data_IF_221852182194
#
_entry.id   IF_221852182194
#
_cell.length_a   1.000
_cell.length_b   1.000
_cell.length_c   1.000
_cell.angle_alpha   90.00
_cell.angle_beta   90.00
_cell.angle_gamma   90.00
#
_symmetry.space_group_name_H-M   'P 1'
#
loop_
_entity.id
_entity.type
_entity.pdbx_description
1 polymer ?
#
# COMPACT_ATOMS: atom_id res chain seq x y z
N UNK A 1 -17.28 -11.24 25.76
CA UNK A 1 -17.30 -9.98 24.69
C UNK A 1 -16.40 -10.53 23.36
N UNK A 2 -16.56 -10.01 22.33
CA UNK A 2 -15.42 -10.22 21.51
C UNK A 2 -14.85 -8.67 21.23
N UNK A 3 -13.45 -8.22 21.66
CA UNK A 3 -13.16 -7.10 20.66
C UNK A 3 -12.97 -6.98 19.55
N UNK A 4 -13.54 -5.94 19.06
CA UNK A 4 -13.62 -6.21 17.56
C UNK A 4 -12.10 -6.38 17.00
N UNK A 5 -11.60 -6.92 16.26
CA UNK A 5 -10.26 -7.69 15.92
C UNK A 5 -9.85 -6.22 14.84
N UNK A 6 -9.25 -5.23 15.74
CA UNK A 6 -8.82 -3.80 15.03
C UNK A 6 -7.40 -5.19 13.97
N UNK A 7 -7.35 -4.85 12.94
CA UNK A 7 -6.48 -5.54 11.97
C UNK A 7 -5.48 -4.42 11.36
N UNK A 8 -4.80 -5.14 12.27
CA UNK A 8 -3.56 -4.34 11.91
C UNK A 8 -2.82 -4.49 10.15
N UNK A 9 -2.41 -3.46 9.67
CA UNK A 9 -1.39 -3.40 8.68
C UNK A 9 -0.10 -3.33 9.15
N UNK A 10 1.09 -4.17 7.85
CA UNK A 10 2.51 -3.78 8.50
C UNK A 10 3.20 -3.93 6.93
N UNK A 11 3.54 -2.15 7.15
CA UNK A 11 4.40 -1.85 6.34
C UNK A 11 6.13 -2.08 6.18
N UNK A 12 6.36 -3.34 5.74
CA UNK A 12 7.79 -3.68 5.39
C UNK A 12 8.22 -4.63 6.90
N UNK A 13 7.66 -5.82 6.78
CA UNK A 13 8.29 -6.93 7.80
C UNK A 13 10.19 -7.50 7.57
N UNK A 14 10.71 -7.20 8.69
CA UNK A 14 11.59 -7.29 8.54
C UNK A 14 12.24 -9.42 9.08
N UNK A 15 11.38 -9.93 9.08
CA UNK A 15 11.84 -11.36 8.99
C UNK A 15 10.61 -12.50 9.48
N UNK A 16 10.10 -12.20 10.33
CA UNK A 16 9.13 -13.23 11.28
C UNK A 16 7.67 -12.90 11.07
N UNK A 17 6.57 -13.43 9.94
CA UNK A 17 5.52 -13.35 9.69
C UNK A 17 4.84 -14.17 10.31
N UNK A 18 4.81 -15.47 11.09
CA UNK A 18 4.27 -16.44 12.18
C UNK A 18 3.84 -15.98 13.04
N UNK A 19 5.21 -15.03 13.40
CA UNK A 19 4.72 -14.19 14.89
C UNK A 19 4.00 -13.22 14.74
N UNK A 20 3.97 -11.92 13.54
CA UNK A 20 3.03 -11.53 13.10
C UNK A 20 1.74 -10.99 13.36
N UNK A 21 1.59 -12.78 12.27
CA UNK A 21 -0.03 -13.11 12.34
C UNK A 21 -1.02 -13.76 13.44
N UNK A 22 0.44 -14.34 14.48
CA UNK A 22 0.08 -14.72 15.54
C UNK A 22 -0.47 -13.81 16.57
N UNK A 23 0.15 -12.52 16.14
CA UNK A 23 -0.24 -11.25 17.11
C UNK A 23 -1.24 -10.71 17.07
N UNK A 24 -2.24 -11.20 15.45
CA UNK A 24 -3.57 -10.18 15.11
C UNK A 24 -3.53 -9.76 13.93
N UNK A 25 -2.09 -9.10 13.33
CA UNK A 25 -2.41 -8.87 11.77
C UNK A 25 -2.75 -10.04 10.85
N UNK A 26 -3.99 -9.13 9.96
CA UNK A 26 -3.98 -9.73 9.22
C UNK A 26 -3.99 -9.47 7.91
N UNK A 27 -3.40 -8.19 7.74
CA UNK A 27 -2.47 -7.80 6.26
C UNK A 27 -1.30 -7.46 6.24
N UNK A 28 -0.68 -7.42 5.36
CA UNK A 28 0.72 -6.45 5.08
C UNK A 28 0.62 -6.06 3.97
N UNK A 29 1.64 -5.11 3.36
CA UNK A 29 1.19 -3.98 2.32
C UNK A 29 2.81 -4.21 1.86
N UNK A 30 3.88 -4.66 1.28
CA UNK A 30 4.59 -4.83 0.73
C UNK A 30 5.34 -3.74 -0.62
N UNK A 31 6.73 -3.46 -0.34
CA UNK A 31 7.15 -2.39 -1.01
C UNK A 31 7.54 -3.01 -2.23
N UNK A 32 7.02 -3.15 -3.63
CA UNK A 32 6.81 -3.66 -4.56
C UNK A 32 8.04 -2.95 -5.69
N UNK A 33 7.61 -1.35 -5.81
CA UNK A 33 8.58 -0.72 -6.58
C UNK A 33 8.57 0.85 -6.29
N UNK A 34 9.69 1.45 -6.55
CA UNK A 34 10.15 2.65 -6.17
C UNK A 34 10.76 3.59 -8.06
N UNK A 35 9.77 4.68 -8.09
CA UNK A 35 9.59 5.16 -9.04
C UNK A 35 9.28 4.64 -10.25
N UNK A 36 10.16 4.49 -11.51
CA UNK A 36 10.08 3.84 -12.55
C UNK A 36 11.49 2.74 -12.59
N UNK A 37 12.05 2.66 -11.69
CA UNK A 37 13.26 2.14 -11.71
C UNK A 37 13.92 0.86 -11.33
N UNK A 38 13.09 1.04 -9.79
CA UNK A 38 13.50 0.05 -8.74
C UNK A 38 12.98 -1.11 -8.40
N UNK A 39 12.70 -2.03 -8.62
CA UNK A 39 11.87 -3.44 -8.13
C UNK A 39 12.54 -3.97 -6.72
N UNK A 40 11.72 -3.82 -5.73
CA UNK A 40 11.99 -4.34 -4.61
C UNK A 40 12.60 -6.05 -4.62
N UNK A 41 13.65 -6.05 -4.49
CA UNK A 41 14.49 -7.39 -4.66
C UNK A 41 13.97 -8.64 -3.46
N UNK A 42 12.96 -8.05 -2.24
CA UNK A 42 12.79 -8.93 -1.25
C UNK A 42 11.13 -9.13 -1.41
N UNK A 43 10.31 -8.47 -2.43
CA UNK A 43 9.25 -8.09 -2.63
C UNK A 43 8.20 -9.76 -2.95
N UNK A 44 8.86 -10.62 -4.01
CA UNK A 44 8.52 -12.28 -4.16
C UNK A 44 7.99 -12.81 -2.84
N UNK A 45 9.87 -12.79 -2.44
CA UNK A 45 10.01 -13.46 -0.62
C UNK A 45 8.82 -12.87 0.43
N UNK A 46 8.88 -11.85 0.46
CA UNK A 46 7.60 -11.08 0.98
C UNK A 46 6.08 -11.68 0.96
N UNK A 47 5.56 -12.03 0.00
CA UNK A 47 4.48 -11.87 -0.83
C UNK A 47 4.08 -13.90 0.02
N UNK A 48 5.47 -14.42 -0.98
CA UNK A 48 5.04 -15.93 -0.52
C UNK A 48 4.75 -15.76 0.81
N UNK A 49 5.62 -15.64 1.64
CA UNK A 49 5.54 -15.84 3.63
C UNK A 49 4.32 -15.60 4.03
N UNK A 50 3.77 -13.88 3.56
CA UNK A 50 2.50 -13.74 3.75
C UNK A 50 1.02 -14.67 3.88
N UNK A 51 1.62 -15.11 1.95
CA UNK A 51 0.44 -15.92 1.64
C UNK A 51 0.72 -17.49 2.64
N UNK A 52 1.88 -18.17 2.72
CA UNK A 52 2.03 -18.70 3.32
C UNK A 52 1.58 -19.08 5.11
N UNK A 53 1.65 -17.89 5.68
CA UNK A 53 0.97 -18.32 7.34
C UNK A 53 -0.59 -17.48 6.85
N UNK A 54 -0.98 -17.34 6.06
CA UNK A 54 -2.35 -16.63 5.45
C UNK A 54 -2.96 -15.35 5.86
N UNK A 55 -1.90 -14.07 5.67
CA UNK A 55 -2.09 -12.93 5.79
C UNK A 55 -2.52 -12.38 4.32
N UNK A 56 -3.91 -11.81 4.36
CA UNK A 56 -3.87 -10.69 2.93
C UNK A 56 -2.90 -10.17 2.50
N UNK A 57 -2.33 -9.78 1.26
CA UNK A 57 -1.45 -8.88 0.53
C UNK A 57 -1.58 -8.02 -0.28
N UNK A 58 -1.18 -6.35 -0.09
CA UNK A 58 -0.88 -5.40 -0.82
C UNK A 58 0.49 -5.18 -1.49
N UNK A 59 0.27 -4.71 -2.52
CA UNK A 59 1.91 -4.01 -2.72
C UNK A 59 1.58 -2.29 -3.02
N UNK A 60 3.32 -2.07 -2.46
CA UNK A 60 3.36 -0.44 -2.72
C UNK A 60 4.35 0.05 -3.82
N UNK A 61 4.03 0.82 -4.15
CA UNK A 61 4.76 1.84 -4.68
C UNK A 61 5.18 3.26 -4.27
N UNK A 62 6.98 3.23 -3.67
CA UNK A 62 7.50 4.20 -3.12
C UNK A 62 7.47 5.38 -4.35
N UNK A 63 7.05 6.53 -3.90
CA UNK A 63 6.50 7.78 -5.17
C UNK A 63 7.62 8.28 -5.27
N UNK A 64 7.96 8.54 -6.74
CA UNK A 64 9.13 9.98 -7.38
C UNK A 64 8.15 10.82 -7.98
N UNK A 65 7.18 11.38 -7.69
CA UNK A 65 6.60 12.47 -8.93
C UNK A 65 7.17 13.54 -9.41
N UNK A 66 8.61 13.87 -9.55
CA UNK A 66 9.36 15.25 -10.12
C UNK A 66 10.26 14.18 -11.27
N UNK A 67 10.42 12.55 -10.75
CA UNK A 67 11.32 12.21 -11.78
C UNK A 67 10.20 11.44 -13.04
N UNK A 68 8.64 11.24 -12.61
CA UNK A 68 7.99 10.59 -14.29
C UNK A 68 6.64 11.79 -13.94
N UNK A 69 5.78 10.71 -14.55
CA UNK A 69 4.48 10.81 -14.57
C UNK A 69 3.53 10.17 -13.54
N UNK A 70 2.97 10.37 -12.94
CA UNK A 70 1.57 9.49 -12.40
C UNK A 70 1.19 8.13 -13.17
N UNK A 71 0.90 8.18 -14.36
CA UNK A 71 0.74 6.96 -15.45
C UNK A 71 1.72 6.43 -15.37
N UNK A 72 3.43 7.00 -15.61
CA UNK A 72 4.40 6.06 -16.25
C UNK A 72 5.00 4.95 -14.75
N UNK A 73 4.26 5.92 -13.69
CA UNK A 73 5.08 4.87 -12.30
C UNK A 73 4.06 4.18 -11.58
N UNK A 74 3.04 4.30 -12.02
CA UNK A 74 1.29 3.82 -12.02
C UNK A 74 1.52 2.20 -13.29
N UNK A 75 2.04 2.72 -14.04
CA UNK A 75 2.72 1.13 -15.11
C UNK A 75 3.58 0.41 -14.92
N UNK A 76 4.44 1.08 -14.05
CA UNK A 76 5.64 0.12 -13.68
C UNK A 76 5.61 -0.41 -12.33
N UNK A 77 4.68 -0.38 -11.37
CA UNK A 77 4.30 -0.64 -10.67
C UNK A 77 3.57 -1.96 -10.22
N UNK A 78 2.32 -1.68 -11.79
CA UNK A 78 1.18 -2.50 -12.08
C UNK A 78 1.92 -3.88 -12.76
N UNK A 79 3.09 -3.32 -13.67
CA UNK A 79 3.53 -4.54 -14.23
C UNK A 79 4.91 -5.49 -13.58
N UNK A 80 5.28 -5.33 -11.72
CA UNK A 80 6.11 -5.16 -10.89
C UNK A 80 5.46 -5.59 -9.37
N UNK A 81 4.63 -6.35 -9.50
CA UNK A 81 3.71 -6.89 -8.29
C UNK A 81 2.49 -5.98 -8.03
N UNK A 82 2.26 -5.01 -8.28
CA UNK A 82 1.11 -3.56 -7.98
C UNK A 82 0.30 -4.51 -8.57
N UNK A 83 -0.41 -5.51 -9.11
CA UNK A 83 -1.67 -5.78 -9.87
C UNK A 83 -2.58 -6.65 -8.80
N UNK A 84 -3.71 -5.84 -8.83
CA UNK A 84 -4.47 -6.83 -8.33
C UNK A 84 -5.06 -8.06 -9.01
N UNK A 85 -4.83 -9.45 -8.49
CA UNK A 85 -5.00 -10.10 -9.39
C UNK A 85 -5.83 -11.35 -8.83
N UNK A 86 -5.86 -11.22 -7.27
CA UNK A 86 -7.15 -12.84 -6.84
C UNK A 86 -7.52 -12.11 -5.55
N UNK A 87 -8.01 -12.87 -5.07
CA UNK A 87 -9.33 -13.10 -4.11
C UNK A 87 -8.42 -12.88 -2.24
N UNK A 88 -7.26 -12.69 -2.33
CA UNK A 88 -6.23 -12.61 -1.57
C UNK A 88 -5.26 -11.31 -1.73
N UNK A 89 -5.82 -10.60 -2.49
CA UNK A 89 -4.12 -9.35 -2.45
C UNK A 89 -5.42 -7.99 -2.39
N UNK A 90 -4.57 -7.34 -1.91
CA UNK A 90 -5.07 -5.79 -1.79
C UNK A 90 -5.25 -5.09 -2.64
N UNK A 91 -5.64 -3.90 -3.04
CA UNK A 91 -6.04 -3.09 -3.89
C UNK A 91 -4.14 -2.37 -3.48
N UNK A 92 -3.66 -2.00 -4.97
CA UNK A 92 -2.70 -1.35 -4.71
C UNK A 92 -2.10 0.14 -4.15
N UNK A 93 -1.43 0.45 -3.20
CA UNK A 93 -1.09 1.62 -2.65
C UNK A 93 0.33 2.58 -3.15
N UNK A 94 0.39 3.89 -3.00
CA UNK A 94 1.29 4.54 -3.30
C UNK A 94 1.68 4.89 -2.31
N UNK A 95 2.93 5.29 -1.65
CA UNK A 95 3.64 5.68 -0.43
C UNK A 95 4.05 7.04 -0.81
N UNK A 96 3.67 8.45 -0.78
CA UNK A 96 4.08 9.54 -1.15
C UNK A 96 4.26 10.24 0.59
N UNK A 97 5.38 10.11 0.57
CA UNK A 97 6.02 11.05 1.74
C UNK A 97 7.06 12.50 1.50
N UNK A 98 7.92 13.23 2.24
CA UNK A 98 8.70 14.10 1.82
C UNK A 98 9.68 13.62 0.93
N UNK A 99 10.40 14.94 0.24
CA UNK A 99 11.23 14.03 -0.65
C UNK A 99 12.07 13.98 -0.04
N UNK A 100 12.99 12.90 -0.37
CA UNK A 100 14.62 13.10 0.12
C UNK A 100 15.85 14.09 0.47
N UNK A 101 15.36 15.00 -0.59
CA UNK A 101 16.26 16.06 -0.37
C UNK A 101 15.58 17.37 0.72
N UNK A 102 14.34 17.11 1.01
CA UNK A 102 13.56 17.79 1.79
C UNK A 102 12.87 19.30 0.98
N UNK A 103 12.76 18.87 -0.78
CA UNK A 103 12.02 19.66 -1.62
C UNK A 103 10.42 19.80 -1.03
N UNK A 104 9.38 20.67 -1.21
CA UNK A 104 7.90 20.64 -0.77
C UNK A 104 7.47 20.32 -2.33
N UNK A 105 6.85 18.68 -2.34
CA UNK A 105 6.31 18.51 -3.70
C UNK A 105 7.13 18.05 -4.56
N UNK A 106 8.43 17.96 -3.95
CA UNK A 106 9.26 17.12 -4.62
C UNK A 106 9.96 18.41 -5.95
N UNK A 107 9.71 19.29 -5.66
CA UNK A 107 9.81 20.56 -6.56
C UNK A 107 9.08 20.86 -7.45
N UNK A 108 7.56 20.08 -7.57
CA UNK A 108 6.24 20.28 -8.47
C UNK A 108 5.68 21.90 -7.85
N UNK A 109 4.91 22.63 -8.52
CA UNK A 109 3.95 23.29 -8.15
C UNK A 109 2.67 22.55 -7.76
N UNK A 110 2.04 23.20 -7.25
CA UNK A 110 0.70 22.28 -6.37
C UNK A 110 -0.04 21.51 -7.11
N UNK A 111 -0.58 22.55 -8.31
CA UNK A 111 -1.30 22.06 -9.54
C UNK A 111 -0.71 20.33 -10.02
N UNK A 112 0.61 20.55 -10.42
CA UNK A 112 1.55 19.57 -10.79
C UNK A 112 1.44 18.60 -10.10
N UNK A 113 1.41 18.72 -8.50
CA UNK A 113 1.39 17.33 -7.25
C UNK A 113 -0.03 16.92 -7.93
N UNK A 114 -1.27 17.63 -7.90
CA UNK A 114 -2.67 16.98 -7.65
C UNK A 114 -2.79 16.08 -9.02
N UNK A 115 -2.16 16.80 -10.05
CA UNK A 115 -2.12 16.17 -11.59
C UNK A 115 -1.57 14.91 -11.52
N UNK A 116 -0.20 14.75 -10.35
CA UNK A 116 0.30 13.14 -10.85
C UNK A 116 -0.30 12.32 -9.86
N UNK A 117 -0.64 12.84 -8.67
CA UNK A 117 -1.30 11.87 -7.84
C UNK A 117 -3.04 11.45 -8.50
N UNK A 118 -3.83 12.45 -9.18
CA UNK A 118 -4.84 11.90 -10.19
C UNK A 118 -4.22 11.09 -11.22
N UNK A 119 -3.35 11.04 -11.84
CA UNK A 119 -2.92 10.05 -12.86
C UNK A 119 -2.21 8.65 -12.01
N UNK A 120 -1.60 8.77 -11.06
CA UNK A 120 -1.04 7.40 -10.47
C UNK A 120 -2.78 6.86 -10.12
N UNK A 121 -3.70 7.28 -9.49
CA UNK A 121 -4.69 6.76 -8.93
C UNK A 121 -5.58 6.06 -10.36
N UNK A 122 -5.77 7.09 -11.24
CA UNK A 122 -6.49 6.85 -12.05
C UNK A 122 -5.92 5.64 -12.79
N UNK A 123 -4.33 5.31 -13.13
CA UNK A 123 -3.96 4.24 -13.84
C UNK A 123 -4.25 3.23 -12.81
N UNK A 124 -3.72 3.18 -11.59
CA UNK A 124 -3.56 1.72 -10.78
C UNK A 124 -5.05 1.62 -10.42
N UNK A 125 -5.77 2.24 -9.84
CA UNK A 125 -7.10 1.93 -9.76
C UNK A 125 -8.21 1.70 -10.55
N UNK A 126 -8.40 2.48 -11.93
CA UNK A 126 -9.32 2.16 -13.05
C UNK A 126 -9.16 1.59 -13.82
N UNK A 127 -7.10 1.26 -14.27
CA UNK A 127 -7.09 0.59 -15.70
C UNK A 127 -7.12 1.99 -16.72
N UNK A 128 -7.19 3.02 -16.21
CA UNK A 128 -7.79 4.15 -17.30
C UNK A 128 -9.19 4.26 -17.88
N UNK A 129 -9.90 3.73 -17.16
CA UNK A 129 -11.59 3.36 -17.26
C UNK A 129 -12.14 4.59 -17.33
N UNK A 130 -12.51 5.15 -18.13
CA UNK A 130 -13.53 6.24 -18.08
C UNK A 130 -15.13 6.53 -17.74
N UNK A 131 -15.37 4.61 -17.14
CA UNK A 131 -16.77 4.86 -16.97
C UNK A 131 -17.07 4.19 -15.28
N UNK A 132 -15.80 4.82 -14.04
CA UNK A 132 -15.68 4.39 -12.67
C UNK A 132 -16.71 5.37 -11.61
N UNK A 133 -17.07 5.03 -10.79
CA UNK A 133 -16.85 5.75 -9.54
C UNK A 133 -17.54 4.97 -8.44
N UNK A 134 -17.38 3.43 -8.25
CA UNK A 134 -18.09 2.66 -7.49
C UNK A 134 -17.19 1.38 -7.04
N UNK A 135 -16.17 1.32 -7.27
CA UNK A 135 -15.52 -0.71 -7.13
C UNK A 135 -13.70 0.39 -6.66
N UNK A 136 -13.34 1.16 -6.06
CA UNK A 136 -11.90 1.01 -5.90
C UNK A 136 -12.00 2.07 -4.64
N UNK A 137 -11.23 1.75 -3.35
CA UNK A 137 -10.65 2.24 -1.86
C UNK A 137 -9.83 3.08 -2.34
N UNK A 138 -9.36 4.15 -1.97
CA UNK A 138 -7.93 4.67 -1.80
C UNK A 138 -7.51 4.63 -0.22
N UNK A 139 -6.54 3.78 -0.69
CA UNK A 139 -5.67 3.69 0.53
C UNK A 139 -4.28 5.03 0.54
N UNK A 140 -4.63 5.70 1.44
CA UNK A 140 -3.30 6.90 1.84
C UNK A 140 -2.58 6.70 3.21
N UNK A 141 -1.56 6.34 3.27
CA UNK A 141 -0.78 6.51 4.25
C UNK A 141 -1.14 7.91 5.30
N UNK A 142 -1.54 7.72 5.92
CA UNK A 142 -1.44 9.06 7.26
C UNK A 142 -0.96 8.75 8.20
N UNK A 143 0.57 9.49 8.72
CA UNK A 143 0.89 9.99 9.69
C UNK A 143 0.83 10.57 10.48
N UNK A 144 -0.21 10.88 11.34
CA UNK A 144 -1.00 11.96 12.17
C UNK A 144 -1.46 11.46 13.40
N UNK A 145 -1.72 12.55 14.24
CA UNK A 145 -1.55 12.20 15.66
C UNK A 145 -2.81 11.27 16.35
N UNK A 146 -3.84 11.65 15.23
CA UNK A 146 -5.00 10.39 15.76
C UNK A 146 -6.11 10.36 14.52
N UNK A 147 -6.32 9.21 13.79
CA UNK A 147 -6.80 8.05 14.73
C UNK A 147 -6.07 7.23 14.55
N UNK A 148 -5.90 6.19 15.68
CA UNK A 148 -5.35 4.64 15.46
C UNK A 148 -3.99 4.83 15.90
N UNK A 149 -3.25 3.87 16.70
CA UNK A 149 -2.14 3.62 17.58
C UNK A 149 -1.12 3.23 16.21
N UNK A 150 -1.13 4.15 14.87
CA UNK A 150 -0.29 3.50 14.00
C UNK A 150 1.23 4.12 14.57
N UNK A 151 2.04 3.14 13.75
CA UNK A 151 4.18 3.33 14.58
C UNK A 151 4.78 2.98 13.19
N UNK A 152 5.92 3.50 13.41
CA UNK A 152 6.80 3.45 12.49
C UNK A 152 7.98 2.52 12.77
N UNK A 153 7.49 1.90 14.12
CA UNK A 153 8.13 0.85 15.05
C UNK A 153 7.44 0.17 15.27
N UNK A 154 6.92 -1.17 14.35
CA UNK A 154 6.31 -2.47 14.66
C UNK A 154 7.10 -3.21 15.15
N UNK A 155 6.75 -4.17 16.26
CA UNK A 155 7.49 -5.07 17.20
C UNK A 155 8.15 -6.18 15.99
N UNK A 156 7.88 -6.39 15.08
CA UNK A 156 7.97 -7.48 14.10
C UNK A 156 8.93 -6.40 12.83
N UNK A 157 9.39 -5.62 12.56
CA UNK A 157 9.91 -4.72 11.66
C UNK A 157 8.78 -3.91 10.74
N UNK A 158 8.90 -2.77 10.30
CA UNK A 158 8.09 -1.94 9.56
C UNK A 158 7.04 -0.74 10.35
N UNK A 159 6.60 -0.19 9.90
CA UNK A 159 5.51 0.51 10.21
C UNK A 159 4.28 -0.81 10.54
N UNK A 160 3.55 0.25 11.11
CA UNK A 160 1.51 -0.39 11.66
C UNK A 160 1.07 0.17 11.39
N UNK A 161 -0.45 -0.23 10.68
CA UNK A 161 -1.40 0.47 10.41
C UNK A 161 -2.92 -0.07 10.93
N UNK A 162 -4.08 0.76 11.30
CA UNK A 162 -5.15 0.21 11.66
C UNK A 162 -5.96 0.32 10.03
N UNK A 163 -6.48 -1.10 9.96
CA UNK A 163 -7.71 -1.11 8.93
C UNK A 163 -9.09 -0.67 9.54
N UNK A 164 -9.79 0.13 8.63
CA UNK A 164 -11.20 1.02 9.87
C UNK A 164 -12.28 0.14 9.17
N UNK A 165 -12.32 -1.44 10.04
CA UNK A 165 -13.43 -1.97 9.42
C UNK A 165 -12.95 -3.35 10.83
N UNK A 166 -13.90 -4.61 10.31
CA UNK A 166 -13.84 -6.01 10.97
C UNK A 166 -12.67 -6.18 9.81
N UNK A 167 -12.64 -7.90 10.39
CA UNK A 167 -11.82 -8.81 9.38
C UNK A 167 -13.10 -9.02 8.27
N UNK A 168 -14.01 -9.15 8.12
CA UNK A 168 -15.28 -9.48 7.05
C UNK A 168 -15.46 -8.18 6.30
N UNK A 169 -14.52 -6.56 6.64
CA UNK A 169 -15.04 -6.03 5.87
C UNK A 169 -13.50 -5.63 4.74
N UNK A 170 -12.46 -6.24 5.35
CA UNK A 170 -11.23 -6.91 5.15
C UNK A 170 -11.49 -7.90 3.82
N UNK A 171 -12.29 -8.43 4.20
CA UNK A 171 -12.17 -9.96 3.31
C UNK A 171 -13.19 -9.68 1.78
N UNK A 172 -14.16 -8.64 2.26
CA UNK A 172 -14.77 -7.80 1.36
C UNK A 172 -14.12 -6.93 0.42
N UNK A 173 -13.22 -6.53 1.05
CA UNK A 173 -12.56 -5.44 -0.31
C UNK A 173 -11.53 -5.89 -0.88
N UNK A 174 -10.70 -7.37 -0.42
CA UNK A 174 -9.78 -8.55 -1.25
C UNK A 174 -10.70 -8.92 -2.03
N UNK A 175 -11.97 -9.28 -2.12
CA UNK A 175 -12.61 -10.41 -2.92
C UNK A 175 -13.76 -9.19 -4.06
N UNK A 176 -14.03 -8.45 -3.90
CA UNK A 176 -14.47 -7.51 -4.41
C UNK A 176 -13.74 -7.23 -5.86
#
# INVERSE_FOLDING_TARGET
>A
MYLPQKVLAIIQVTGDFQATYDSGARFIIIKATEGMRTVDAKFVDHTIRAVDVGLYHGAYNFARPAASSGDAQANFFLANGGAWVDCQTLPGMFDLEDSPDGTQCYGLPHVGMRMWITEFWWRACTGNYDGFSTVCPLVLARYAAVPGPNSDHYAFGGDSDIFNGEEIDLKDLVTS
#
